data_IF_564197102792
#
_entry.id   IF_564197102792
#
_cell.length_a   1.000
_cell.length_b   1.000
_cell.length_c   1.000
_cell.angle_alpha   90.00
_cell.angle_beta   90.00
_cell.angle_gamma   90.00
#
_symmetry.space_group_name_H-M   'P 1'
#
loop_
_entity.id
_entity.type
_entity.pdbx_description
1 polymer ?
#
# COMPACT_ATOMS: atom_id res chain seq x y z
N UNK A 1 13.60 -51.61 1.06
CA UNK A 1 12.96 -50.39 2.29
C UNK A 1 14.48 -49.64 1.98
N UNK A 2 13.97 -48.45 1.23
CA UNK A 2 15.09 -47.58 0.82
C UNK A 2 14.41 -46.37 0.59
N UNK A 3 14.20 -45.03 1.22
CA UNK A 3 14.76 -44.03 0.99
C UNK A 3 13.57 -42.92 0.71
N UNK A 4 12.63 -41.79 1.09
CA UNK A 4 12.41 -41.01 0.94
C UNK A 4 13.31 -39.63 0.92
N UNK A 5 13.06 -39.21 -0.51
CA UNK A 5 13.93 -38.16 -0.29
C UNK A 5 13.66 -37.16 0.95
N UNK A 6 14.74 -36.85 1.65
CA UNK A 6 14.69 -35.96 2.61
C UNK A 6 14.70 -34.52 1.27
N UNK A 7 13.35 -33.69 2.19
CA UNK A 7 13.39 -32.41 1.37
C UNK A 7 14.06 -31.86 2.46
N UNK A 8 15.47 -31.23 1.50
CA UNK A 8 16.50 -30.22 2.06
C UNK A 8 15.84 -28.93 2.11
N UNK A 9 14.93 -28.48 3.33
CA UNK A 9 14.44 -27.41 3.48
C UNK A 9 16.05 -26.21 3.09
N UNK A 10 15.70 -25.76 1.69
CA UNK A 10 16.69 -24.81 1.31
C UNK A 10 16.18 -23.34 2.62
N UNK A 11 17.00 -23.55 3.05
CA UNK A 11 16.98 -22.28 4.19
C UNK A 11 16.72 -20.63 3.81
N UNK A 12 15.34 -21.10 4.18
CA UNK A 12 14.67 -19.53 3.65
C UNK A 12 15.80 -18.30 4.59
N UNK A 13 16.64 -18.09 3.16
CA UNK A 13 17.19 -16.74 3.72
C UNK A 13 16.30 -16.22 3.94
N UNK A 14 16.89 -15.67 5.79
CA UNK A 14 15.74 -14.89 6.63
C UNK A 14 15.59 -13.56 5.66
N UNK A 15 14.67 -13.21 5.02
CA UNK A 15 14.29 -11.83 5.09
C UNK A 15 14.39 -11.19 6.00
N UNK A 16 15.86 -10.78 6.71
CA UNK A 16 16.03 -10.35 7.84
C UNK A 16 15.07 -8.69 6.85
N UNK A 17 13.74 -7.73 7.67
CA UNK A 17 13.74 -7.21 7.13
C UNK A 17 14.76 -5.58 7.19
N UNK A 18 15.41 -5.69 6.36
CA UNK A 18 16.29 -4.06 6.41
C UNK A 18 15.48 -3.04 6.65
N UNK A 19 15.43 -2.11 7.52
CA UNK A 19 14.88 -1.42 8.27
C UNK A 19 14.44 -1.02 7.28
N UNK A 20 12.81 -0.93 7.35
CA UNK A 20 11.83 -0.77 5.99
C UNK A 20 12.27 0.70 5.78
N UNK A 21 12.95 0.47 4.70
CA UNK A 21 13.26 1.99 3.34
C UNK A 21 11.56 1.91 2.98
N UNK A 22 10.74 2.97 2.93
CA UNK A 22 9.49 2.29 2.21
C UNK A 22 9.66 2.56 0.55
N UNK A 23 9.03 1.66 0.09
CA UNK A 23 8.75 1.62 -1.20
C UNK A 23 8.53 2.67 -1.84
N UNK A 24 7.17 3.64 -1.37
CA UNK A 24 6.72 4.99 -1.70
C UNK A 24 6.00 5.49 -0.45
N UNK A 25 6.79 6.86 -0.55
CA UNK A 25 5.95 7.81 -0.21
C UNK A 25 5.61 8.90 -1.15
N UNK A 26 4.13 9.44 -0.66
CA UNK A 26 3.29 10.34 -0.34
C UNK A 26 3.45 11.65 0.46
N UNK A 27 3.83 12.25 -0.05
CA UNK A 27 3.98 13.71 1.14
C UNK A 27 2.83 14.58 0.57
N UNK A 28 2.02 15.06 2.16
CA UNK A 28 1.06 16.23 1.54
C UNK A 28 0.06 16.04 0.12
N UNK A 29 -0.09 14.94 -0.10
CA UNK A 29 -0.92 14.63 -1.35
C UNK A 29 -2.29 15.31 -1.06
N UNK A 30 -2.95 16.52 -1.83
CA UNK A 30 -4.36 16.53 -2.09
C UNK A 30 -4.88 16.72 -3.16
N UNK A 31 -5.92 16.77 -3.53
CA UNK A 31 -6.33 16.85 -4.60
C UNK A 31 -7.94 17.77 -5.28
N UNK A 32 -8.40 18.67 -5.55
CA UNK A 32 -8.92 19.71 -5.60
C UNK A 32 -9.33 19.60 -7.47
N UNK A 33 -10.82 19.29 -7.49
CA UNK A 33 -11.38 19.33 -8.82
C UNK A 33 -11.20 20.56 -9.19
N UNK A 34 -11.65 20.47 -10.85
CA UNK A 34 -11.61 21.93 -11.58
C UNK A 34 -12.81 22.98 -11.13
N UNK A 35 -13.73 22.46 -10.35
CA UNK A 35 -14.72 23.09 -9.63
C UNK A 35 -14.59 23.88 -8.75
N UNK A 36 -13.64 23.40 -7.78
CA UNK A 36 -13.13 24.00 -6.47
C UNK A 36 -13.29 22.96 -5.45
N UNK A 37 -14.19 21.91 -5.51
CA UNK A 37 -14.27 20.68 -4.94
C UNK A 37 -13.28 19.99 -4.24
N UNK A 38 -12.66 19.83 -3.38
CA UNK A 38 -11.48 19.36 -2.53
C UNK A 38 -11.85 17.81 -2.34
N UNK A 39 -11.72 16.95 -2.91
CA UNK A 39 -11.97 15.52 -3.01
C UNK A 39 -10.73 14.54 -1.98
N UNK A 40 -9.63 15.67 -1.75
CA UNK A 40 -8.60 14.76 -0.95
C UNK A 40 -8.36 16.00 0.00
N UNK A 41 -8.07 15.51 1.17
CA UNK A 41 -7.52 17.05 2.43
C UNK A 41 -5.69 16.40 1.94
N UNK A 42 -4.87 17.39 2.80
CA UNK A 42 -3.47 17.26 2.42
C UNK A 42 -3.26 15.48 3.43
N UNK A 43 -2.75 14.71 2.82
CA UNK A 43 -2.42 13.30 3.31
C UNK A 43 -1.27 13.41 3.93
N UNK A 44 -0.68 12.19 4.38
CA UNK A 44 1.17 11.77 4.19
C UNK A 44 1.09 9.68 4.08
N UNK A 45 1.37 9.45 3.05
CA UNK A 45 1.42 8.38 2.86
C UNK A 45 2.27 7.17 3.21
N UNK A 46 2.90 6.61 3.45
CA UNK A 46 4.34 5.73 3.66
C UNK A 46 3.86 4.30 3.19
N UNK A 47 3.80 3.27 1.94
CA UNK A 47 4.28 2.01 1.63
C UNK A 47 5.40 1.59 1.89
N UNK A 48 4.94 0.74 2.54
CA UNK A 48 6.37 -0.55 3.09
C UNK A 48 6.02 -1.79 1.44
N UNK A 49 7.21 -2.08 1.07
CA UNK A 49 7.73 -2.99 0.14
C UNK A 49 6.89 -4.48 0.85
N UNK A 50 6.09 -5.11 -0.20
CA UNK A 50 5.10 -5.71 -0.06
C UNK A 50 3.77 -6.00 1.03
N UNK A 51 3.53 -4.55 1.22
CA UNK A 51 2.43 -4.10 1.72
C UNK A 51 0.91 -3.79 0.75
N UNK A 52 -0.26 -4.62 0.73
CA UNK A 52 -1.35 -4.18 0.38
C UNK A 52 -2.16 -3.26 1.65
N UNK A 53 -2.45 -1.85 0.86
CA UNK A 53 -3.37 -0.86 1.18
C UNK A 53 -4.69 -1.07 0.79
N UNK A 54 -5.76 -1.58 1.70
CA UNK A 54 -7.41 -1.57 1.74
C UNK A 54 -7.94 0.40 1.09
N UNK A 55 -7.35 0.31 0.09
CA UNK A 55 -8.34 2.02 -0.33
C UNK A 55 -10.32 1.76 0.00
N UNK A 56 -10.30 1.69 0.92
CA UNK A 56 -12.24 1.83 1.31
C UNK A 56 -12.06 3.05 1.11
N UNK A 57 -12.74 3.52 -0.14
CA UNK A 57 -13.61 4.70 -0.28
C UNK A 57 -15.62 4.99 -0.07
N UNK A 58 -15.55 5.69 0.51
CA UNK A 58 -16.86 6.49 0.80
C UNK A 58 -17.12 7.51 -0.11
N UNK A 59 -18.68 7.09 -0.73
CA UNK A 59 -19.15 7.88 -1.80
C UNK A 59 -19.37 9.30 -1.14
N UNK A 60 -18.52 9.90 -1.41
CA UNK A 60 -18.94 11.39 -1.32
C UNK A 60 -19.71 11.92 -1.98
N UNK A 61 -21.07 12.58 -1.75
CA UNK A 61 -22.16 13.37 -2.06
C UNK A 61 -21.22 14.34 -2.79
N UNK A 62 -21.38 14.90 -4.03
CA UNK A 62 -20.90 15.13 -4.79
C UNK A 62 -22.58 16.18 -5.78
N UNK A 63 -23.52 16.65 -4.67
CA UNK A 63 -24.45 17.36 -5.17
C UNK A 63 -24.09 17.92 -6.88
N UNK A 64 -24.76 17.41 -7.47
CA UNK A 64 -24.82 18.21 -9.19
C UNK A 64 -25.81 19.12 -9.23
N UNK A 65 -25.32 20.45 -9.71
CA UNK A 65 -26.17 21.34 -9.72
C UNK A 65 -27.02 20.78 -11.35
N UNK A 66 -28.25 20.75 -11.01
CA UNK A 66 -29.68 20.91 -11.96
C UNK A 66 -29.38 21.54 -13.04
#
# INVERSE_FOLDING_TARGET
MNTAPKLTVMSDTRFIPAAATPAIEVLSAEKIYSNGTRALLPVNLTINQGSLLPCSARPAAVKAPC
#
